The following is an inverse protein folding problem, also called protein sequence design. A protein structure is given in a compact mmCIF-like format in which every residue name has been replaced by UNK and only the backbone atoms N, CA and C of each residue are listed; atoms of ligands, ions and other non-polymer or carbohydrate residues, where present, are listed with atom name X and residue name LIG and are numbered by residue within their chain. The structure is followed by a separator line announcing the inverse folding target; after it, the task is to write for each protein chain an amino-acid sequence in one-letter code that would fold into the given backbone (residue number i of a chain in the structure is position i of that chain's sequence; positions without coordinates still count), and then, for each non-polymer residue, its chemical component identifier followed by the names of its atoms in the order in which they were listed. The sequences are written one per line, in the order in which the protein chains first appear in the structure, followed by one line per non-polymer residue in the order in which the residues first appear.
data_IF_304679440622
#
_entry.id   IF_304679440622
#
_cell.length_a   1.000
_cell.length_b   1.000
_cell.length_c   1.000
_cell.angle_alpha   90.00
_cell.angle_beta   90.00
_cell.angle_gamma   90.00
#
_symmetry.space_group_name_H-M   'P 1'
#
loop_
_entity.id
_entity.type
_entity.pdbx_description
1 polymer ?
#
# COMPACT_ATOMS: atom_id res chain seq x y z
N UNK A 1 -14.93 24.39 -2.33
CA UNK A 1 -14.35 23.32 -2.87
C UNK A 1 -14.29 22.72 -3.51
N UNK A 2 -14.67 22.54 -3.56
CA UNK A 2 -14.29 21.73 -3.97
C UNK A 2 -14.40 20.80 -5.01
N UNK A 3 -12.93 21.40 -5.87
CA UNK A 3 -12.62 20.46 -6.64
C UNK A 3 -12.30 19.49 -5.84
N UNK A 4 -11.91 19.34 -4.76
CA UNK A 4 -11.86 18.22 -4.37
C UNK A 4 -13.08 17.16 -4.05
N UNK A 5 -14.16 17.54 -4.79
CA UNK A 5 -15.00 17.05 -5.07
C UNK A 5 -14.95 16.06 -6.35
N UNK A 6 -14.59 16.55 -7.36
CA UNK A 6 -13.91 16.26 -8.16
C UNK A 6 -13.12 14.99 -8.06
N UNK A 7 -12.36 14.60 -6.99
CA UNK A 7 -11.13 14.10 -6.74
C UNK A 7 -11.54 13.96 -5.48
N UNK A 8 -12.96 14.01 -4.99
CA UNK A 8 -13.08 13.49 -3.39
C UNK A 8 -13.68 12.40 -2.97
N UNK A 9 -13.45 11.89 -3.62
CA UNK A 9 -13.53 9.82 -3.48
C UNK A 9 -11.92 9.45 -3.03
N UNK A 10 -11.75 10.54 -3.28
CA UNK A 10 -9.98 9.72 -2.94
C UNK A 10 -9.19 11.20 -1.88
N UNK A 11 -8.75 10.52 -0.73
CA UNK A 11 -8.11 11.52 -0.36
C UNK A 11 -6.97 11.76 -0.46
N UNK A 12 -5.81 11.00 -1.04
CA UNK A 12 -4.64 10.93 -1.61
C UNK A 12 -4.86 11.07 -3.39
N UNK A 13 -3.59 12.07 -3.49
CA UNK A 13 -3.16 12.60 -4.87
C UNK A 13 -1.53 12.72 -5.03
N UNK A 14 -1.10 11.71 -5.68
CA UNK A 14 0.25 11.73 -6.14
C UNK A 14 0.65 11.88 -7.86
N UNK A 15 1.53 12.51 -7.87
CA UNK A 15 2.41 12.57 -9.47
C UNK A 15 3.83 11.65 -9.01
N UNK A 16 3.88 11.73 -7.48
CA UNK A 16 5.62 10.55 -7.67
C UNK A 16 5.39 9.26 -6.74
N UNK A 17 4.96 8.68 -7.16
CA UNK A 17 4.45 7.15 -6.37
C UNK A 17 5.53 5.73 -7.17
N UNK A 18 5.53 5.24 -6.28
CA UNK A 18 6.27 3.99 -6.67
C UNK A 18 5.43 2.68 -5.30
N UNK A 19 5.67 1.59 -6.45
CA UNK A 19 5.16 0.09 -5.45
C UNK A 19 6.59 -0.34 -4.78
N UNK A 20 6.42 -0.09 -3.35
CA UNK A 20 7.81 -0.92 -3.30
C UNK A 20 7.67 -2.81 -2.66
N UNK A 21 8.08 -3.51 -3.20
CA UNK A 21 8.40 -4.95 -2.41
C UNK A 21 9.24 -5.55 -2.29
N UNK A 22 8.68 -6.31 -1.19
CA UNK A 22 9.68 -7.33 -0.39
C UNK A 22 9.27 -8.56 -0.25
N UNK A 23 10.07 -9.41 0.41
CA UNK A 23 9.76 -10.89 0.56
C UNK A 23 9.46 -11.56 2.33
N UNK A 24 8.86 -11.81 2.48
CA UNK A 24 8.41 -12.17 3.49
C UNK A 24 7.63 -13.92 3.77
N UNK A 25 8.05 -14.31 5.05
CA UNK A 25 7.99 -15.55 4.87
C UNK A 25 6.24 -15.68 5.71
N UNK A 26 5.21 -16.60 5.14
CA UNK A 26 4.05 -16.22 5.33
C UNK A 26 3.46 -16.82 6.66
N UNK A 27 2.70 -16.10 7.56
CA UNK A 27 2.54 -16.53 8.82
C UNK A 27 1.85 -17.67 9.12
N UNK A 28 1.27 -18.26 8.47
CA UNK A 28 0.41 -19.25 8.61
C UNK A 28 0.92 -20.66 8.20
N UNK A 29 1.71 -20.24 6.53
CA UNK A 29 2.28 -21.69 5.88
C UNK A 29 3.76 -21.72 5.62
N UNK A 30 4.64 -20.74 6.18
CA UNK A 30 5.99 -20.02 6.27
C UNK A 30 6.58 -20.45 4.75
N UNK A 31 5.15 -20.23 3.76
CA UNK A 31 6.09 -20.30 2.29
C UNK A 31 6.50 -18.91 2.20
N UNK A 32 7.72 -18.40 1.45
CA UNK A 32 8.04 -17.22 1.10
C UNK A 32 7.00 -16.63 0.31
N UNK A 33 6.82 -15.39 0.25
CA UNK A 33 5.92 -14.46 -0.78
C UNK A 33 6.28 -12.77 -0.83
N UNK A 34 5.76 -12.46 -1.99
CA UNK A 34 6.35 -11.00 -2.40
C UNK A 34 5.00 -10.30 -1.59
N UNK A 35 5.07 -9.21 -1.01
CA UNK A 35 4.43 -8.15 -1.04
C UNK A 35 4.59 -7.16 -1.00
N UNK A 36 3.36 -5.64 -1.22
CA UNK A 36 3.47 -4.95 -1.93
C UNK A 36 3.33 -3.76 -0.94
N UNK A 37 3.68 -2.44 -1.19
CA UNK A 37 2.57 -1.54 -0.63
C UNK A 37 2.82 -0.19 -1.60
N UNK A 38 2.27 0.85 -1.90
CA UNK A 38 2.21 2.46 -2.22
C UNK A 38 3.01 3.49 -1.58
N UNK A 39 4.25 3.70 -2.06
CA UNK A 39 4.97 4.57 -1.48
C UNK A 39 4.64 6.49 -2.03
N UNK A 40 4.86 6.84 -1.53
CA UNK A 40 4.33 8.73 -2.05
C UNK A 40 5.39 8.94 -1.78
N UNK A 41 6.07 9.18 -2.65
CA UNK A 41 7.40 10.50 -2.81
C UNK A 41 6.73 11.77 -2.45
N UNK A 42 6.22 12.61 -2.95
CA UNK A 42 4.65 13.50 -2.66
C UNK A 42 3.36 13.31 -3.18
N UNK A 43 3.04 14.13 -2.74
CA UNK A 43 1.21 13.84 -2.73
C UNK A 43 0.86 15.21 -2.01
N UNK A 44 -0.70 14.61 -1.57
CA UNK A 44 -1.61 15.35 -0.95
C UNK A 44 -2.67 15.03 -0.16
N UNK A 45 -2.20 15.24 1.12
CA UNK A 45 -3.45 14.26 1.77
C UNK A 45 -4.16 14.83 2.12
N UNK A 46 -5.89 14.18 1.84
CA UNK A 46 -6.76 15.83 2.45
C UNK A 46 -6.77 17.34 2.06
N UNK A 47 -6.04 17.47 0.73
CA UNK A 47 -5.63 18.47 0.32
C UNK A 47 -4.18 19.14 0.77
N UNK A 48 -3.69 18.63 1.62
CA UNK A 48 -2.76 19.10 2.43
C UNK A 48 -1.46 18.55 1.69
N UNK A 49 -0.42 19.18 1.29
CA UNK A 49 0.63 18.78 0.67
C UNK A 49 1.59 17.44 1.81
N UNK A 50 2.26 16.69 1.01
CA UNK A 50 2.92 15.60 2.11
C UNK A 50 4.00 14.86 1.74
N UNK A 51 5.17 14.46 2.23
CA UNK A 51 6.34 14.05 1.50
C UNK A 51 6.55 12.55 2.55
N UNK A 52 7.21 11.71 1.13
CA UNK A 52 7.45 10.67 1.63
C UNK A 52 6.82 9.58 2.61
N UNK A 53 5.54 9.37 2.36
CA UNK A 53 4.47 8.58 3.26
C UNK A 53 4.49 7.04 2.64
N UNK A 54 4.10 6.23 2.93
CA UNK A 54 3.29 5.07 2.60
C UNK A 54 1.79 5.04 2.58
N UNK A 55 1.41 4.46 1.36
CA UNK A 55 -0.19 3.94 2.27
C UNK A 55 -0.41 2.75 2.74
N UNK A 56 -1.19 2.33 3.48
CA UNK A 56 -1.85 0.68 4.48
C UNK A 56 -3.21 0.79 4.66
N UNK A 57 -3.61 -0.25 4.66
CA UNK A 57 -5.03 -0.57 5.02
C UNK A 57 -6.34 0.57 3.34
N UNK A 58 -5.81 0.11 2.34
CA UNK A 58 -5.60 0.62 0.63
C UNK A 58 -7.39 0.21 1.06
N UNK A 59 -8.29 1.37 0.84
CA UNK A 59 -9.87 0.79 0.22
C UNK A 59 -10.28 1.36 -0.63
N UNK A 60 -9.71 2.48 -1.69
CA UNK A 60 -10.16 2.73 -3.13
C UNK A 60 -8.80 3.30 -3.68
N UNK A 61 -9.37 2.95 -5.33
CA UNK A 61 -8.02 3.40 -6.07
C UNK A 61 -8.63 3.80 -7.33
N UNK A 62 -7.86 4.51 -8.09
CA UNK A 62 -8.29 5.18 -9.41
C UNK A 62 -8.14 4.02 -10.80
N UNK A 63 -8.51 4.18 -11.53
CA UNK A 63 -8.32 3.55 -12.96
C UNK A 63 -6.98 3.26 -13.30
N UNK A 64 -6.00 4.13 -13.09
CA UNK A 64 -4.76 4.39 -13.86
C UNK A 64 -4.42 3.59 -12.46
N UNK A 65 -4.37 3.66 -11.39
CA UNK A 65 -3.58 2.89 -10.25
C UNK A 65 -3.78 1.35 -10.24
N UNK A 66 -5.47 1.03 -10.98
CA UNK A 66 -5.66 -0.25 -10.42
C UNK A 66 -4.89 -0.94 -11.34
N UNK A 67 -5.22 -0.26 -13.34
CA UNK A 67 -4.29 -0.92 -13.87
C UNK A 67 -2.83 -0.97 -14.17
N UNK A 68 -2.06 -0.38 -13.24
CA UNK A 68 -0.46 -0.51 -13.00
C UNK A 68 -0.68 -1.79 -11.50
N UNK A 69 -1.51 -1.69 -10.28
CA UNK A 69 -1.29 -3.06 -10.03
C UNK A 69 -2.05 -4.28 -10.05
N UNK A 70 -2.12 -4.47 -11.32
CA UNK A 70 -2.61 -5.79 -12.21
C UNK A 70 -1.05 -6.62 -12.23
N UNK A 71 -0.22 -5.97 -12.17
CA UNK A 71 0.74 -7.34 -11.72
C UNK A 71 1.48 -7.75 -10.66
N UNK A 72 0.68 -7.59 -9.55
CA UNK A 72 0.53 -8.12 -8.39
C UNK A 72 -0.68 -7.80 -7.99
N UNK A 73 -1.30 -9.33 -8.69
CA UNK A 73 -2.45 -10.16 -8.12
C UNK A 73 -2.97 -10.50 -6.78
N UNK A 74 -1.81 -10.81 -6.35
CA UNK A 74 -1.94 -11.21 -5.00
C UNK A 74 -2.04 -9.99 -3.56
N UNK A 75 -2.04 -9.10 -4.29
CA UNK A 75 -3.13 -7.49 -3.57
C UNK A 75 -4.08 -7.48 -4.22
N UNK A 76 -5.11 -7.40 -3.58
CA UNK A 76 -6.74 -7.30 -3.24
C UNK A 76 -7.17 -7.20 -2.39
N UNK A 77 -8.36 -6.52 -2.72
CA UNK A 77 -9.49 -6.40 -1.72
C UNK A 77 -10.06 -7.48 -0.85
N UNK A 78 -10.05 -7.13 0.81
CA UNK A 78 -10.77 -8.41 0.96
C UNK A 78 -11.87 -7.49 2.73
N UNK A 79 -12.87 -7.95 2.61
CA UNK A 79 -13.56 -7.53 3.71
C UNK A 79 -13.07 -8.69 5.16
N UNK A 80 -12.62 -7.94 5.70
CA UNK A 80 -12.48 -8.21 7.21
C UNK A 80 -13.61 -8.47 8.25
N UNK A 81 -13.73 -9.27 9.00
CA UNK A 81 -14.71 -9.77 9.74
C UNK A 81 -15.24 -8.48 10.95
N UNK A 82 -16.61 -8.14 10.45
CA UNK A 82 -16.76 -7.10 11.30
C UNK A 82 -16.49 -5.35 10.80
N UNK A 83 -16.15 -5.79 9.30
CA UNK A 83 -16.26 -4.60 9.01
C UNK A 83 -17.10 -3.96 7.73
N UNK A 84 -16.91 -2.62 7.80
CA UNK A 84 -17.76 -2.28 7.11
C UNK A 84 -17.52 -1.77 5.59
N UNK A 85 -16.33 -1.86 5.48
CA UNK A 85 -15.48 -1.94 4.32
C UNK A 85 -14.80 -3.08 3.54
N UNK A 86 -13.77 -3.04 2.47
CA UNK A 86 -13.15 -3.46 2.17
C UNK A 86 -11.85 -3.15 2.33
N UNK A 87 -10.54 -3.48 1.80
CA UNK A 87 -9.49 -3.37 1.80
C UNK A 87 -8.32 -3.90 1.44
N UNK A 88 -7.67 -3.52 0.70
CA UNK A 88 -6.22 -4.36 -0.24
C UNK A 88 -5.24 -5.03 0.86
N UNK A 89 -5.31 -6.00 0.46
CA UNK A 89 -3.79 -6.84 1.56
C UNK A 89 -3.08 -7.74 0.26
N UNK A 90 -2.11 -8.06 0.82
CA UNK A 90 -1.03 -8.76 0.61
C UNK A 90 -1.92 -10.12 0.64
N UNK A 91 -1.82 -11.25 0.09
CA UNK A 91 -2.25 -12.78 -0.01
C UNK A 91 -1.30 -13.55 -0.52
N UNK A 92 -1.26 -14.68 0.99
CA UNK A 92 0.01 -15.77 0.27
C UNK A 92 -0.78 -16.83 -0.82
N UNK A 93 0.60 -16.97 -1.88
CA UNK A 93 -0.12 -17.26 -3.10
C UNK A 93 0.06 -18.70 -2.71
N UNK A 94 0.58 -19.12 -1.72
CA UNK A 94 0.47 -20.94 -1.17
C UNK A 94 -0.82 -21.01 -0.16
N UNK A 95 -1.50 -20.32 0.41
CA UNK A 95 -2.09 -20.90 1.58
C UNK A 95 -3.53 -19.61 1.17
N UNK A 96 -3.52 -18.62 0.79
CA UNK A 96 -4.54 -17.58 -0.03
C UNK A 96 -4.95 -16.78 1.32
N UNK A 97 -3.87 -17.04 2.54
CA UNK A 97 -4.20 -16.44 3.72
C UNK A 97 -3.53 -14.50 3.90
N UNK A 98 -4.47 -13.70 3.96
CA UNK A 98 -4.03 -12.05 3.85
C UNK A 98 -2.96 -11.97 4.94
N UNK A 99 -1.88 -10.84 4.62
CA UNK A 99 -0.95 -10.54 5.11
C UNK A 99 -1.43 -9.42 6.14
N UNK A 100 -1.05 -8.94 7.17
CA UNK A 100 -1.81 -8.00 7.83
C UNK A 100 -0.71 -6.44 7.68
N UNK A 101 -1.43 -5.58 7.21
CA UNK A 101 -0.49 -4.23 6.73
C UNK A 101 0.02 -3.54 8.19
N UNK A 102 -0.81 -3.77 9.67
CA UNK A 102 -0.15 -3.04 10.22
C UNK A 102 1.58 -4.12 11.10
N UNK A 103 1.03 -5.34 10.58
CA UNK A 103 2.55 -6.30 10.68
C UNK A 103 3.67 -5.65 9.95
N UNK A 104 3.06 -5.43 8.22
CA UNK A 104 4.47 -5.45 7.82
C UNK A 104 4.96 -3.72 7.54
N UNK A 105 3.97 -2.86 8.31
CA UNK A 105 4.38 -1.11 8.73
C UNK A 105 4.47 -1.08 9.98
N UNK A 106 4.26 -1.29 10.80
CA UNK A 106 4.19 -0.85 12.17
C UNK A 106 5.21 -1.68 13.33
N UNK A 107 5.06 -3.12 13.19
CA UNK A 107 6.01 -3.91 14.00
C UNK A 107 7.15 -3.76 13.55
N UNK A 108 8.42 -3.78 14.38
CA UNK A 108 9.88 -4.26 14.31
C UNK A 108 9.68 -5.29 13.70
N UNK A 109 10.65 -5.43 12.40
CA UNK A 109 11.08 -6.24 11.77
C UNK A 109 9.85 -6.47 10.83
N UNK A 110 9.01 -6.15 10.36
CA UNK A 110 7.91 -5.95 9.23
C UNK A 110 8.58 -5.68 8.31
N UNK A 111 8.13 -6.00 7.19
CA UNK A 111 9.32 -5.53 5.64
C UNK A 111 9.18 -4.23 5.67
N UNK A 112 7.91 -3.26 5.70
CA UNK A 112 7.84 -2.26 5.42
C UNK A 112 8.26 -1.09 6.57
N UNK A 113 8.61 -1.45 7.92
CA UNK A 113 8.90 -0.92 8.95
C UNK A 113 9.67 0.48 8.75
N UNK A 114 10.47 -0.05 8.11
CA UNK A 114 12.10 0.94 8.14
C UNK A 114 12.45 1.01 6.39
N UNK A 115 11.47 1.76 5.90
CA UNK A 115 12.34 2.17 4.37
C UNK A 115 13.25 3.01 4.22
N UNK A 116 13.67 3.78 5.55
CA UNK A 116 15.37 4.55 5.40
C UNK A 116 16.31 3.50 5.64
N UNK A 117 16.05 2.50 6.01
CA UNK A 117 17.65 1.57 6.22
C UNK A 117 17.37 0.49 5.02
N UNK A 118 18.01 0.50 3.93
CA UNK A 118 17.58 -0.35 2.84
C UNK A 118 18.29 -1.51 2.92
N UNK A 119 19.85 -1.29 3.82
CA UNK A 119 20.63 -2.58 4.17
C UNK A 119 19.20 -3.81 4.88
N UNK A 120 18.48 -3.28 5.94
CA UNK A 120 17.94 -4.01 6.59
C UNK A 120 16.97 -4.84 5.38
N UNK A 121 16.35 -4.39 4.45
CA UNK A 121 15.74 -4.88 3.58
C UNK A 121 15.94 -5.25 2.19
N UNK A 122 16.05 -6.21 1.88
CA UNK A 122 16.13 -6.06 -0.19
C UNK A 122 14.90 -6.01 -0.48
N UNK A 123 14.31 -4.34 -0.65
CA UNK A 123 13.28 -4.36 -1.66
C UNK A 123 13.43 -3.57 -2.70
N UNK A 124 12.34 -3.71 -3.58
CA UNK A 124 12.63 -3.31 -4.89
C UNK A 124 11.64 -2.36 -4.61
N UNK A 125 12.34 -1.45 -6.12
CA UNK A 125 10.75 -0.03 -5.75
C UNK A 125 10.34 -0.12 -7.81
N UNK A 126 9.48 0.27 -7.99
CA UNK A 126 8.98 0.33 -9.11
C UNK A 126 8.10 0.93 -9.40
N UNK A 127 8.24 2.26 -10.13
CA UNK A 127 7.96 3.31 -10.50
C UNK A 127 6.41 3.30 -11.07
N UNK A 128 5.57 4.20 -10.16
CA UNK A 128 3.95 4.43 -11.01
C UNK A 128 4.27 5.52 -11.83
N UNK A 129 3.63 5.51 -13.18
CA UNK A 129 3.47 6.21 -14.27
C UNK A 129 2.07 7.13 -14.08
N UNK A 130 2.13 8.88 -13.86
CA UNK A 130 1.45 9.88 -13.91
C UNK A 130 0.71 9.98 -12.44
N UNK A 131 -0.25 10.57 -12.87
CA UNK A 131 -0.73 10.72 -11.44
C UNK A 131 -2.03 9.50 -11.08
N UNK A 132 -1.83 9.47 -9.47
CA UNK A 132 -2.45 8.57 -8.81
C UNK A 132 -3.38 8.86 -8.47
N UNK A 133 -4.77 8.44 -8.06
CA UNK A 133 -5.47 8.11 -6.26
C UNK A 133 -5.96 7.47 -5.78
N UNK A 134 -5.87 7.44 -4.12
CA UNK A 134 -6.22 6.15 -3.57
C UNK A 134 -6.88 7.04 -2.33
N UNK A 135 -7.50 6.07 -1.91
CA UNK A 135 -8.06 6.16 -0.06
C UNK A 135 -7.07 5.41 0.87
N UNK A 136 -6.70 5.68 1.89
CA UNK A 136 -5.72 4.29 2.77
C UNK A 136 -5.61 5.31 3.96
N UNK A 137 -5.07 5.03 4.62
CA UNK A 137 -3.93 5.42 5.97
C UNK A 137 -2.83 5.66 5.76
N UNK A 138 -2.67 6.90 5.55
CA UNK A 138 -0.94 7.63 4.84
C UNK A 138 0.03 7.49 6.11
N UNK A 139 0.93 6.74 6.56
CA UNK A 139 2.13 6.75 7.29
C UNK A 139 1.50 6.12 8.49
N UNK A 140 2.75 5.63 8.97
CA UNK A 140 2.39 4.80 10.30
C UNK A 140 3.65 5.64 10.88
N UNK A 141 3.13 5.78 12.34
CA UNK A 141 4.33 6.23 13.40
C UNK A 141 4.97 5.37 13.99
N UNK A 142 5.85 5.13 13.89
CA UNK A 142 6.20 3.54 15.03
C UNK A 142 6.11 4.27 16.11
#
# INVERSE_FOLDING_TARGET
MTPVKVDGAYRILSDEAVVVSGQLKCWNCQAMLEVICIYCQTGFVDGEAMLDFSVSNLTDIDESLRLQLARWPKFHPIRRRGASHTCFANHCPSCARPQDDFYLHCQPGGVFFSFQDPAAQELKIHALKGRIRLSGDEGFEP
#
